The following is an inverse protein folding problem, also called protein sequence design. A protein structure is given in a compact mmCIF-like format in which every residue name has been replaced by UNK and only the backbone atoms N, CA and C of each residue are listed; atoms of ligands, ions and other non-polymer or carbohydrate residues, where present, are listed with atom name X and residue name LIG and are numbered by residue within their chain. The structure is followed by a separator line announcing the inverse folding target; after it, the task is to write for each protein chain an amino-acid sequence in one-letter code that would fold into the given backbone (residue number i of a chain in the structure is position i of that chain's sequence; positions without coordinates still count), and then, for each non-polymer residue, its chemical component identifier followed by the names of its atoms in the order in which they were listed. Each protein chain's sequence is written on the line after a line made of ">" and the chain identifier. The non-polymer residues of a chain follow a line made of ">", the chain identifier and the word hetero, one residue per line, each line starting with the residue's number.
data_IF_757136736963
#
_entry.id   IF_757136736963
#
_cell.length_a   1.000
_cell.length_b   1.000
_cell.length_c   1.000
_cell.angle_alpha   90.00
_cell.angle_beta   90.00
_cell.angle_gamma   90.00
#
_symmetry.space_group_name_H-M   'P 1'
#
loop_
_entity.id
_entity.type
_entity.pdbx_description
1 polymer ?
#
# COMPACT_ATOMS: atom_id res chain seq x y z
N UNK A 1 29.06 3.36 -29.61
CA UNK A 1 28.40 2.51 -27.99
C UNK A 1 28.64 1.00 -28.41
N UNK A 2 29.21 -0.07 -26.91
CA UNK A 2 29.10 -1.12 -27.16
C UNK A 2 27.54 -1.86 -26.88
N UNK A 3 27.15 -2.47 -27.74
CA UNK A 3 26.20 -3.44 -27.87
C UNK A 3 26.09 -4.79 -27.18
N UNK A 4 27.18 -5.43 -27.00
CA UNK A 4 27.41 -6.92 -26.42
C UNK A 4 27.53 -6.62 -25.00
N UNK A 5 27.81 -5.27 -24.16
CA UNK A 5 28.55 -4.70 -22.93
C UNK A 5 26.64 -4.85 -22.08
N UNK A 6 26.04 -3.60 -23.04
CA UNK A 6 24.80 -2.95 -23.06
C UNK A 6 23.62 -4.10 -22.68
N UNK A 7 24.13 -5.51 -23.75
CA UNK A 7 22.60 -6.22 -23.40
C UNK A 7 23.48 -7.16 -21.87
N UNK A 8 24.64 -6.61 -21.85
CA UNK A 8 25.17 -7.69 -20.19
C UNK A 8 24.45 -7.21 -18.98
N UNK A 9 24.59 -5.73 -19.44
CA UNK A 9 24.40 -4.68 -18.17
C UNK A 9 22.59 -4.83 -18.06
N UNK A 10 21.75 -4.73 -19.16
CA UNK A 10 20.49 -4.84 -19.02
C UNK A 10 20.36 -6.30 -18.49
N UNK A 11 20.67 -7.37 -18.69
CA UNK A 11 20.40 -8.68 -18.64
C UNK A 11 20.45 -8.76 -17.13
N UNK A 12 21.52 -8.45 -16.78
CA UNK A 12 21.87 -8.54 -15.27
C UNK A 12 21.35 -7.71 -14.51
N UNK A 13 20.84 -6.54 -14.69
CA UNK A 13 20.03 -5.18 -14.01
C UNK A 13 18.31 -5.85 -13.63
N UNK A 14 17.77 -6.31 -14.78
CA UNK A 14 16.63 -7.19 -15.22
C UNK A 14 16.44 -8.73 -14.37
N UNK A 15 17.87 -9.52 -14.46
CA UNK A 15 17.66 -10.60 -13.56
C UNK A 15 17.65 -9.98 -11.99
N UNK A 16 18.08 -9.39 -11.74
CA UNK A 16 18.58 -8.97 -10.27
C UNK A 16 17.05 -8.65 -9.66
N UNK A 17 16.04 -7.50 -10.35
CA UNK A 17 15.09 -7.00 -10.37
C UNK A 17 14.15 -8.33 -9.77
N UNK A 18 14.21 -8.98 -11.27
CA UNK A 18 13.24 -10.70 -11.44
C UNK A 18 13.54 -11.07 -10.08
N UNK A 19 14.30 -11.67 -9.55
CA UNK A 19 14.61 -12.71 -8.41
C UNK A 19 14.15 -11.97 -6.92
N UNK A 20 14.24 -10.35 -7.05
CA UNK A 20 13.66 -9.73 -5.90
C UNK A 20 11.94 -9.94 -6.09
N UNK A 21 11.19 -9.31 -7.24
CA UNK A 21 9.88 -10.00 -7.27
C UNK A 21 9.57 -11.46 -7.67
N UNK A 22 10.43 -11.88 -7.64
CA UNK A 22 9.62 -13.62 -7.66
C UNK A 22 10.11 -13.85 -6.37
N UNK A 23 11.09 -13.64 -5.42
CA UNK A 23 10.85 -13.54 -4.08
C UNK A 23 9.71 -13.35 -2.97
N UNK A 24 9.74 -12.08 -3.71
CA UNK A 24 8.54 -10.96 -3.23
C UNK A 24 7.17 -12.03 -3.24
N UNK A 25 7.20 -11.82 -4.57
CA UNK A 25 5.56 -12.94 -5.27
C UNK A 25 5.67 -14.54 -4.22
N UNK A 26 6.71 -14.98 -4.39
CA UNK A 26 6.83 -16.12 -3.75
C UNK A 26 5.85 -15.92 -2.30
N UNK A 27 6.01 -15.09 -1.50
CA UNK A 27 5.96 -14.81 -0.11
C UNK A 27 4.27 -14.05 -0.40
N UNK A 28 3.83 -13.63 -0.88
CA UNK A 28 2.47 -12.82 -1.51
C UNK A 28 1.52 -13.75 -2.09
N UNK A 29 2.39 -14.87 -2.47
CA UNK A 29 1.11 -15.86 -3.10
C UNK A 29 0.69 -15.50 -4.52
N UNK A 30 0.26 -16.07 -5.89
CA UNK A 30 -0.49 -15.50 -6.71
C UNK A 30 -0.75 -14.28 -6.88
N UNK A 31 -0.70 -13.79 -8.40
CA UNK A 31 -1.30 -12.57 -8.59
C UNK A 31 -2.84 -12.97 -8.11
N UNK A 32 -3.48 -11.55 -7.79
CA UNK A 32 -5.20 -11.17 -7.85
C UNK A 32 -5.19 -11.01 -9.19
N UNK A 33 -6.58 -10.87 -9.45
CA UNK A 33 -7.04 -10.93 -11.22
C UNK A 33 -6.85 -9.53 -11.66
N UNK A 34 -7.13 -8.18 -10.33
CA UNK A 34 -6.65 -6.96 -11.00
C UNK A 34 -5.39 -6.82 -10.92
N UNK A 35 -4.33 -7.28 -10.01
CA UNK A 35 -2.80 -6.76 -10.15
C UNK A 35 -2.29 -7.33 -11.24
N UNK A 36 -2.51 -9.12 -11.91
CA UNK A 36 -2.58 -9.46 -13.32
C UNK A 36 -2.82 -8.57 -13.94
N UNK A 37 -4.20 -8.07 -13.90
CA UNK A 37 -4.08 -7.33 -15.23
C UNK A 37 -3.65 -5.84 -15.56
N UNK A 38 -2.80 -5.23 -13.98
CA UNK A 38 -2.34 -4.05 -14.28
C UNK A 38 -0.75 -4.67 -14.87
N UNK A 39 -0.47 -5.73 -14.50
CA UNK A 39 0.67 -6.21 -14.95
C UNK A 39 0.79 -5.97 -16.50
N UNK A 40 -0.37 -7.08 -17.02
CA UNK A 40 -0.60 -7.18 -18.74
C UNK A 40 -0.69 -5.72 -18.88
N UNK A 41 -1.46 -4.92 -18.06
CA UNK A 41 -1.65 -3.36 -19.20
C UNK A 41 -0.25 -2.58 -19.14
N UNK A 42 0.31 -2.43 -18.63
CA UNK A 42 1.47 -2.36 -18.35
C UNK A 42 2.92 -2.99 -19.33
N UNK A 43 2.95 -4.03 -19.78
CA UNK A 43 3.43 -4.56 -20.19
C UNK A 43 2.82 -4.55 -21.81
N UNK A 44 1.56 -4.31 -22.01
CA UNK A 44 0.98 -3.94 -23.49
C UNK A 44 1.16 -2.44 -23.71
N UNK A 45 1.41 -1.63 -23.00
CA UNK A 45 1.67 -0.18 -22.97
C UNK A 45 3.21 -0.26 -23.68
N UNK A 46 4.21 -0.79 -22.88
CA UNK A 46 5.47 -1.26 -23.26
C UNK A 46 5.45 -1.71 -24.78
N UNK A 47 4.60 -2.68 -24.88
CA UNK A 47 4.90 -2.75 -26.28
C UNK A 47 4.72 -2.04 -27.78
N UNK A 48 3.67 -1.08 -27.06
CA UNK A 48 3.41 0.08 -28.07
C UNK A 48 4.64 0.91 -28.36
N UNK A 49 5.75 0.64 -27.98
CA UNK A 49 6.98 0.93 -29.05
C UNK A 49 7.77 2.03 -28.37
N UNK A 50 8.97 2.50 -28.50
CA UNK A 50 9.67 3.22 -27.36
C UNK A 50 9.35 4.46 -28.01
N UNK A 51 9.07 4.87 -29.17
CA UNK A 51 8.59 6.50 -29.16
C UNK A 51 7.41 6.49 -28.40
N UNK A 52 6.65 5.82 -28.48
CA UNK A 52 5.20 6.59 -27.41
C UNK A 52 5.00 6.23 -26.56
N UNK A 53 5.58 5.15 -25.75
CA UNK A 53 6.08 5.01 -24.30
C UNK A 53 6.68 5.75 -23.87
N UNK A 54 7.77 6.11 -23.88
CA UNK A 54 8.20 7.74 -23.48
C UNK A 54 8.25 8.57 -23.86
N UNK A 55 7.49 9.12 -24.51
CA UNK A 55 6.60 10.12 -24.83
C UNK A 55 5.30 10.19 -23.96
N UNK A 56 4.77 9.58 -23.65
CA UNK A 56 3.46 9.16 -22.59
C UNK A 56 3.78 9.25 -21.18
N UNK A 57 4.66 8.33 -21.14
CA UNK A 57 5.68 8.58 -19.52
C UNK A 57 6.33 9.77 -19.03
N UNK A 58 6.90 10.81 -19.96
CA UNK A 58 7.42 11.66 -20.15
C UNK A 58 9.04 12.00 -19.73
N UNK A 59 9.36 13.44 -20.14
CA UNK A 59 11.14 13.01 -19.98
C UNK A 59 11.55 12.88 -19.13
N UNK A 60 11.36 13.80 -18.10
CA UNK A 60 11.58 13.39 -16.13
C UNK A 60 11.70 11.84 -16.18
N UNK A 61 10.84 11.15 -16.26
CA UNK A 61 10.84 9.50 -15.64
C UNK A 61 11.73 8.64 -16.96
N UNK A 62 11.74 9.23 -18.19
CA UNK A 62 13.01 8.52 -19.00
C UNK A 62 13.98 9.17 -18.51
N UNK A 63 14.75 9.62 -17.61
CA UNK A 63 15.92 10.72 -17.35
C UNK A 63 16.09 9.54 -15.68
N UNK A 64 15.09 9.45 -15.36
CA UNK A 64 15.21 9.04 -13.87
C UNK A 64 15.56 7.60 -14.00
N UNK A 65 14.89 6.79 -14.80
CA UNK A 65 14.59 5.29 -15.29
C UNK A 65 16.34 5.39 -16.09
N UNK A 66 17.31 6.11 -16.93
CA UNK A 66 18.56 5.90 -17.27
C UNK A 66 19.32 6.16 -16.23
N UNK A 67 18.74 6.88 -15.31
CA UNK A 67 20.04 7.24 -14.19
C UNK A 67 20.03 5.95 -13.17
N UNK A 68 18.89 5.37 -12.62
CA UNK A 68 18.81 3.98 -11.96
C UNK A 68 19.67 2.72 -12.68
N UNK A 69 19.28 2.62 -14.41
CA UNK A 69 20.14 1.87 -14.68
C UNK A 69 21.51 2.63 -14.51
N UNK A 70 22.32 3.41 -14.83
CA UNK A 70 23.88 3.70 -14.98
C UNK A 70 24.17 3.31 -13.36
N UNK A 71 23.79 3.87 -12.37
CA UNK A 71 23.83 3.65 -11.15
C UNK A 71 23.99 2.19 -10.97
N UNK A 72 23.25 1.17 -11.57
CA UNK A 72 23.47 -0.24 -11.57
C UNK A 72 24.45 -0.76 -11.90
N UNK A 73 24.66 -0.13 -13.42
CA UNK A 73 25.33 -0.60 -14.49
C UNK A 73 26.69 -0.76 -14.46
N UNK A 74 27.41 0.24 -13.72
CA UNK A 74 28.60 1.28 -13.64
C UNK A 74 28.61 1.73 -15.23
N UNK A 75 28.00 1.64 -16.41
CA UNK A 75 28.35 1.94 -17.72
C UNK A 75 28.96 3.66 -18.09
N UNK A 76 29.45 3.66 -18.76
CA UNK A 76 30.02 5.11 -18.75
C UNK A 76 28.85 6.19 -19.42
N UNK A 77 28.43 7.13 -18.49
CA UNK A 77 27.37 8.09 -18.94
C UNK A 77 27.46 8.31 -20.37
N UNK A 78 29.09 9.23 -20.26
CA UNK A 78 29.29 9.75 -21.49
C UNK A 78 29.08 8.87 -22.82
N UNK A 79 29.99 7.56 -23.02
CA UNK A 79 29.91 6.75 -23.79
C UNK A 79 28.46 6.26 -24.13
N UNK A 80 27.21 5.94 -23.07
CA UNK A 80 25.88 5.62 -23.16
C UNK A 80 24.79 6.94 -23.34
N UNK A 81 25.12 7.83 -22.62
CA UNK A 81 24.04 8.96 -23.09
C UNK A 81 23.87 9.52 -24.38
N UNK A 82 25.02 9.71 -25.02
CA UNK A 82 24.49 10.23 -26.39
C UNK A 82 23.33 9.19 -27.13
N UNK A 83 23.16 7.96 -26.80
CA UNK A 83 22.54 6.97 -27.50
C UNK A 83 21.10 6.60 -26.49
N UNK A 84 20.83 7.19 -25.50
CA UNK A 84 19.98 7.44 -24.68
C UNK A 84 18.37 6.83 -25.44
N UNK A 85 17.96 6.97 -26.14
CA UNK A 85 16.87 6.82 -27.01
C UNK A 85 16.99 5.03 -27.16
N UNK A 86 18.17 4.66 -28.14
CA UNK A 86 18.64 3.08 -28.44
C UNK A 86 18.86 2.22 -26.73
N UNK A 87 19.32 3.54 -25.55
CA UNK A 87 19.33 2.37 -24.18
C UNK A 87 18.03 2.29 -24.14
N UNK A 88 17.03 3.30 -24.18
CA UNK A 88 15.29 3.15 -22.77
C UNK A 88 14.66 2.20 -24.13
N UNK A 89 15.04 1.80 -25.57
CA UNK A 89 14.49 0.85 -26.28
C UNK A 89 15.03 -0.08 -25.68
N UNK A 90 16.01 -0.66 -25.51
CA UNK A 90 16.66 -1.85 -24.34
C UNK A 90 16.23 -2.39 -23.44
N UNK A 91 16.05 -1.33 -22.51
CA UNK A 91 15.29 -1.47 -21.20
C UNK A 91 13.98 -1.61 -21.19
N UNK A 92 13.16 -1.21 -22.63
CA UNK A 92 11.83 -1.05 -22.50
C UNK A 92 11.60 -2.67 -22.90
N UNK A 93 12.66 -3.17 -23.95
CA UNK A 93 12.24 -4.96 -24.23
C UNK A 93 12.61 -5.69 -22.81
N UNK A 94 13.20 -5.19 -22.01
CA UNK A 94 14.02 -5.85 -20.91
C UNK A 94 12.63 -5.80 -19.67
N UNK A 95 12.06 -4.83 -19.61
CA UNK A 95 10.62 -4.72 -18.94
C UNK A 95 9.79 -5.43 -19.75
N UNK A 96 9.43 -5.78 -21.00
CA UNK A 96 8.65 -6.35 -21.29
C UNK A 96 8.74 -8.06 -20.82
N UNK A 97 10.39 -8.24 -21.20
CA UNK A 97 10.64 -9.84 -21.08
C UNK A 97 10.42 -10.25 -19.03
N UNK A 98 10.81 -9.22 -18.45
CA UNK A 98 10.45 -9.46 -16.75
C UNK A 98 9.41 -9.26 -16.53
N UNK A 99 8.20 -8.78 -17.64
CA UNK A 99 7.09 -8.16 -17.28
C UNK A 99 6.07 -10.11 -17.13
N UNK A 100 6.48 -10.62 -18.42
CA UNK A 100 6.10 -11.77 -19.08
C UNK A 100 6.38 -12.85 -18.25
N UNK A 101 7.73 -12.93 -17.59
CA UNK A 101 8.06 -14.04 -16.49
C UNK A 101 7.96 -14.01 -15.43
N UNK A 102 7.50 -12.70 -14.72
CA UNK A 102 6.44 -12.47 -13.01
C UNK A 102 5.40 -13.20 -13.42
N UNK A 103 4.73 -12.80 -14.37
CA UNK A 103 3.46 -13.50 -14.78
C UNK A 103 3.27 -15.02 -14.80
N UNK A 104 3.98 -15.52 -15.61
CA UNK A 104 4.28 -16.97 -15.62
C UNK A 104 4.45 -17.63 -14.38
N UNK A 105 5.33 -16.48 -13.73
CA UNK A 105 6.11 -17.38 -12.34
C UNK A 105 4.51 -17.25 -11.68
N UNK A 106 3.84 -16.18 -11.49
CA UNK A 106 3.09 -16.34 -10.41
C UNK A 106 2.20 -17.13 -11.04
N UNK A 107 1.45 -17.96 -12.44
CA UNK A 107 0.42 -18.85 -12.38
C UNK A 107 1.16 -19.99 -11.80
N UNK A 108 2.63 -20.85 -11.50
CA UNK A 108 3.28 -21.37 -10.85
C UNK A 108 2.60 -21.70 -9.76
N UNK A 109 2.09 -20.28 -9.00
CA UNK A 109 2.18 -20.30 -7.37
C UNK A 109 0.35 -20.45 -7.04
N UNK A 110 -0.74 -20.05 -8.86
CA UNK A 110 -1.54 -21.22 -8.67
C UNK A 110 -2.37 -22.30 -9.02
N UNK A 111 -1.39 -23.17 -8.99
CA UNK A 111 -1.35 -24.31 -9.23
C UNK A 111 -0.85 -25.32 -8.39
N UNK A 112 -1.22 -26.18 -7.73
CA UNK A 112 -0.63 -27.34 -6.89
C UNK A 112 0.00 -28.78 -8.78
N UNK A 113 1.22 -28.77 -8.51
CA UNK A 113 1.70 -30.20 -9.63
C UNK A 113 1.97 -31.06 -8.43
N UNK A 114 1.22 -32.07 -8.27
CA UNK A 114 1.46 -33.40 -7.59
C UNK A 114 2.13 -34.37 -8.44
N UNK A 115 2.45 -33.93 -9.35
CA UNK A 115 3.04 -35.01 -10.79
C UNK A 115 4.74 -34.82 -10.38
N UNK A 116 5.51 -34.30 -9.73
CA UNK A 116 6.44 -34.32 -9.95
C UNK A 116 6.83 -34.70 -8.52
N UNK A 117 8.35 -35.36 -8.42
CA UNK A 117 9.24 -35.71 -6.82
C UNK A 117 9.24 -33.95 -6.01
N UNK A 118 8.38 -34.11 -4.86
CA UNK A 118 8.48 -33.46 -4.09
C UNK A 118 9.83 -32.49 -3.87
N UNK A 119 9.74 -31.19 -4.41
CA UNK A 119 11.47 -30.76 -4.41
C UNK A 119 11.59 -30.00 -2.88
N UNK A 120 12.75 -30.84 -2.57
CA UNK A 120 13.63 -30.56 -1.23
C UNK A 120 13.31 -29.39 0.17
N UNK A 121 12.52 -29.17 -0.11
CA UNK A 121 11.82 -27.61 0.77
C UNK A 121 11.63 -28.16 2.15
N UNK A 122 12.99 -27.85 3.21
CA UNK A 122 13.28 -27.94 4.31
C UNK A 122 12.69 -29.12 4.99
N UNK A 123 13.67 -29.78 5.70
CA UNK A 123 13.51 -30.75 6.50
C UNK A 123 12.15 -30.40 7.79
N UNK A 124 11.70 -31.11 7.95
CA UNK A 124 10.31 -31.07 8.39
C UNK A 124 10.70 -31.49 9.58
N UNK A 125 10.87 -30.56 10.94
CA UNK A 125 10.70 -30.68 12.13
C UNK A 125 9.62 -31.42 12.88
N UNK A 126 9.47 -32.86 13.13
CA UNK A 126 8.08 -33.28 13.52
C UNK A 126 8.14 -32.41 15.06
N UNK A 127 6.59 -31.86 15.20
CA UNK A 127 6.03 -31.43 16.21
C UNK A 127 6.48 -32.21 17.62
N UNK A 128 6.84 -31.60 18.38
CA UNK A 128 6.49 -32.94 19.67
C UNK A 128 5.21 -33.28 20.21
N UNK A 129 4.69 -34.38 20.00
CA UNK A 129 3.34 -34.97 20.56
C UNK A 129 2.85 -34.08 21.52
N UNK A 130 1.75 -33.48 21.50
CA UNK A 130 0.71 -32.95 22.12
C UNK A 130 -0.18 -33.50 22.74
N UNK A 131 -0.45 -34.44 23.31
CA UNK A 131 -1.61 -34.59 24.22
C UNK A 131 -2.69 -34.13 24.19
N UNK A 132 -4.14 -34.68 23.66
CA UNK A 132 -5.18 -33.66 23.39
C UNK A 132 -5.70 -33.39 24.50
N UNK A 133 -5.25 -31.69 25.08
CA UNK A 133 -6.71 -31.00 26.16
C UNK A 133 -7.76 -30.56 25.74
N UNK A 134 -8.90 -31.20 25.98
CA UNK A 134 -10.20 -30.28 25.24
C UNK A 134 -10.22 -28.95 26.16
N UNK A 135 -10.79 -27.60 25.05
CA UNK A 135 -11.11 -26.35 25.54
C UNK A 135 -10.65 -25.63 24.26
N UNK A 136 -12.11 -25.41 23.96
CA UNK A 136 -12.82 -24.57 22.67
C UNK A 136 -11.98 -22.84 23.62
N UNK A 137 -11.26 -22.00 23.71
CA UNK A 137 -11.12 -21.18 23.62
C UNK A 137 -10.36 -20.03 21.83
N UNK A 138 -11.45 -20.07 21.34
CA UNK A 138 -10.86 -19.05 20.38
C UNK A 138 -10.68 -17.95 20.99
N UNK A 139 -9.31 -17.36 22.02
CA UNK A 139 -8.71 -16.43 22.90
C UNK A 139 -7.71 -15.88 21.42
N UNK A 140 -8.37 -14.69 21.14
CA UNK A 140 -7.71 -13.40 20.96
C UNK A 140 -6.12 -13.41 21.34
N UNK A 141 -5.11 -13.77 20.84
CA UNK A 141 -3.78 -13.40 21.83
C UNK A 141 -3.39 -12.13 21.49
N UNK A 142 -3.56 -11.34 23.06
CA UNK A 142 -2.86 -9.93 23.30
C UNK A 142 -1.76 -10.24 22.42
N UNK A 143 -1.07 -9.21 21.74
CA UNK A 143 0.68 -9.41 21.55
C UNK A 143 1.33 -8.90 22.36
N UNK A 144 2.49 -9.85 22.89
CA UNK A 144 3.03 -9.60 24.26
C UNK A 144 3.95 -8.28 24.99
N UNK A 145 3.61 -7.13 23.95
CA UNK A 145 4.83 -6.32 24.27
C UNK A 145 3.58 -5.05 24.79
N UNK A 146 2.44 -4.83 24.67
CA UNK A 146 1.67 -3.65 24.85
C UNK A 146 1.67 -3.33 26.50
N UNK A 147 2.67 -1.84 26.75
CA UNK A 147 2.52 -1.08 27.72
C UNK A 147 0.84 -0.97 28.32
N UNK A 148 0.74 -0.89 29.73
CA UNK A 148 -0.53 -0.73 30.34
C UNK A 148 -1.79 -0.19 29.22
N UNK A 149 -1.54 1.22 28.70
CA UNK A 149 -2.52 1.93 27.66
C UNK A 149 -1.61 2.24 26.19
N UNK A 150 -1.62 1.52 25.30
CA UNK A 150 -1.00 1.34 23.72
C UNK A 150 -1.44 2.55 23.19
N UNK A 151 -0.96 3.04 22.24
CA UNK A 151 -0.80 4.79 21.55
C UNK A 151 -1.84 4.19 20.25
N UNK A 152 -2.59 5.35 20.19
CA UNK A 152 -3.62 4.49 18.45
C UNK A 152 -2.98 4.25 17.39
N UNK A 153 -1.15 4.88 17.45
CA UNK A 153 -0.52 4.36 16.37
C UNK A 153 -0.41 2.72 16.72
N UNK A 154 0.25 2.40 17.83
CA UNK A 154 0.17 1.16 17.74
C UNK A 154 -0.63 0.27 17.95
N UNK A 155 -2.25 0.24 18.19
CA UNK A 155 -3.30 -0.17 18.15
C UNK A 155 -3.56 -0.24 16.73
N UNK A 156 -3.33 0.64 15.71
CA UNK A 156 -3.41 0.60 14.43
C UNK A 156 -2.67 -0.42 13.82
N UNK A 157 -0.81 -0.11 14.07
CA UNK A 157 -0.15 -1.36 13.14
C UNK A 157 -0.32 -2.57 13.72
N UNK A 158 -1.26 -2.88 14.94
CA UNK A 158 -1.12 -4.39 15.29
C UNK A 158 -2.38 -4.62 14.60
N UNK A 159 -3.19 -4.03 14.38
CA UNK A 159 -4.53 -4.31 13.89
C UNK A 159 -3.79 -4.46 11.98
N UNK A 160 -3.14 -3.85 11.39
CA UNK A 160 -3.13 -3.98 10.16
C UNK A 160 -2.34 -5.30 9.83
N UNK A 161 -0.91 -5.44 11.55
CA UNK A 161 -0.15 -6.71 11.08
C UNK A 161 -1.47 -8.35 11.03
N UNK A 162 -2.05 -7.93 11.79
CA UNK A 162 -3.23 -8.89 11.76
C UNK A 162 -3.75 -9.22 10.84
N UNK A 163 -4.76 -7.71 10.30
CA UNK A 163 -5.18 -8.40 8.93
C UNK A 163 -4.67 -8.77 7.97
N UNK A 164 -3.32 -7.74 7.93
CA UNK A 164 -2.23 -8.49 7.05
C UNK A 164 -1.90 -10.17 7.36
N UNK A 165 -1.71 -10.82 8.14
CA UNK A 165 -1.53 -12.56 8.43
C UNK A 165 -2.30 -12.85 8.42
N UNK A 166 -3.74 -12.30 8.39
CA UNK A 166 -5.21 -13.08 7.96
C UNK A 166 -5.71 -12.56 6.25
N UNK A 167 -5.21 -12.08 5.29
CA UNK A 167 -5.42 -11.44 4.08
C UNK A 167 -6.68 -10.95 3.96
N UNK A 168 -6.86 -10.37 5.08
CA UNK A 168 -8.69 -9.80 5.40
C UNK A 168 -8.12 -8.10 4.43
N UNK A 169 -7.16 -7.84 5.07
CA UNK A 169 -7.12 -6.41 4.11
C UNK A 169 -5.94 -6.50 2.65
N UNK A 170 -6.74 -5.70 1.58
CA UNK A 170 -5.80 -5.42 0.71
C UNK A 170 -4.55 -4.48 0.94
N UNK A 171 -3.54 -3.83 0.51
CA UNK A 171 -3.14 -3.28 0.41
C UNK A 171 -3.71 -1.60 0.58
N UNK A 172 -4.64 -1.85 -0.71
CA UNK A 172 -5.07 -0.66 -0.85
C UNK A 172 -6.28 -0.28 0.53
N UNK A 173 -6.75 -1.00 1.01
CA UNK A 173 -7.50 -1.25 1.89
C UNK A 173 -6.40 -0.71 3.53
N UNK A 174 -5.85 -1.25 3.45
CA UNK A 174 -4.47 -1.21 4.58
C UNK A 174 -4.25 0.90 4.79
N UNK A 175 -3.67 0.89 3.76
CA UNK A 175 -3.28 2.03 2.93
C UNK A 175 -4.77 3.14 3.40
N UNK A 176 -5.71 2.77 3.12
CA UNK A 176 -7.00 3.65 3.01
C UNK A 176 -7.23 3.83 4.40
N UNK A 177 -7.25 3.19 5.24
CA UNK A 177 -7.29 3.01 6.70
C UNK A 177 -6.06 4.18 7.32
N UNK A 178 -4.89 4.05 7.03
CA UNK A 178 -3.84 4.75 7.61
C UNK A 178 -4.04 5.90 7.09
N UNK A 179 -5.02 6.62 6.08
CA UNK A 179 -4.84 7.33 5.84
C UNK A 179 -5.98 8.77 6.79
N UNK A 180 -7.08 7.77 7.44
CA UNK A 180 -8.17 7.88 8.57
C UNK A 180 -7.34 8.24 9.33
N UNK A 181 -6.72 6.79 10.02
CA UNK A 181 -6.21 6.90 11.13
C UNK A 181 -4.76 8.43 11.08
N UNK A 182 -4.18 8.34 10.67
CA UNK A 182 -3.00 9.61 10.51
C UNK A 182 -3.66 10.66 10.40
N UNK A 183 -4.84 11.18 9.61
CA UNK A 183 -5.67 12.49 9.58
C UNK A 183 -6.08 12.69 11.15
N UNK A 184 -6.50 11.24 11.74
CA UNK A 184 -7.23 11.84 13.18
C UNK A 184 -6.21 12.11 14.00
N UNK A 185 -4.74 11.15 14.16
CA UNK A 185 -3.92 11.43 14.82
C UNK A 185 -3.05 13.10 14.39
N UNK A 186 -3.34 13.27 13.29
CA UNK A 186 -2.79 14.77 13.19
C UNK A 186 -3.46 15.73 14.10
N UNK A 187 -4.76 15.41 13.56
CA UNK A 187 -5.91 16.19 14.74
C UNK A 187 -6.00 16.36 15.92
N UNK A 188 -5.77 15.08 16.66
CA UNK A 188 -6.07 15.14 18.27
C UNK A 188 -4.85 14.80 18.79
N UNK A 189 -3.63 14.45 17.90
CA UNK A 189 -2.62 13.92 18.50
C UNK A 189 -2.43 12.69 18.80
N UNK A 190 -1.39 11.93 18.67
CA UNK A 190 -1.45 10.47 19.03
C UNK A 190 -1.10 9.96 20.68
N UNK A 191 -1.94 9.21 21.18
CA UNK A 191 -2.26 9.18 22.15
C UNK A 191 -2.86 7.85 22.82
N UNK A 192 -2.45 7.60 24.63
CA UNK A 192 -3.49 6.26 24.49
C UNK A 192 -4.87 6.34 23.99
N UNK A 193 -5.28 4.98 23.29
CA UNK A 193 -6.66 5.03 22.72
C UNK A 193 -7.80 4.75 23.97
N UNK A 194 -6.94 4.62 25.27
CA UNK A 194 -8.48 4.55 26.21
C UNK A 194 -8.88 6.13 26.32
N UNK A 195 -7.65 7.44 26.02
CA UNK A 195 -7.58 8.76 26.53
C UNK A 195 -8.87 9.71 25.59
N UNK A 196 -9.08 8.94 24.15
CA UNK A 196 -9.96 9.94 23.36
C UNK A 196 -11.33 9.69 23.83
N UNK A 197 -12.25 10.91 23.71
CA UNK A 197 -13.12 10.90 24.07
C UNK A 197 -14.55 10.95 22.90
N UNK A 198 -15.76 10.78 23.28
CA UNK A 198 -16.66 11.74 22.16
C UNK A 198 -16.62 12.96 21.75
N UNK A 199 -15.75 13.89 22.69
CA UNK A 199 -15.65 15.43 22.23
C UNK A 199 -14.02 15.49 21.15
N UNK A 200 -13.43 14.71 20.98
CA UNK A 200 -12.55 14.41 19.81
C UNK A 200 -13.09 13.60 18.65
N UNK A 201 -13.90 12.67 18.75
CA UNK A 201 -14.40 12.30 17.56
C UNK A 201 -15.82 13.11 16.81
N UNK A 202 -16.15 13.93 17.71
CA UNK A 202 -16.63 15.31 16.88
C UNK A 202 -16.13 16.24 16.70
N UNK A 203 -15.23 16.77 17.32
CA UNK A 203 -14.41 17.70 16.96
C UNK A 203 -13.35 16.98 15.34
N UNK A 204 -13.25 15.68 14.99
CA UNK A 204 -12.69 15.39 13.67
C UNK A 204 -13.92 15.22 13.14
N UNK A 205 -15.29 14.79 13.08
CA UNK A 205 -16.31 14.65 12.13
C UNK A 205 -16.43 16.35 11.81
N UNK A 206 -16.54 17.80 12.28
CA UNK A 206 -16.44 18.79 12.08
C UNK A 206 -15.59 19.25 10.99
N UNK A 207 -14.28 19.01 11.41
CA UNK A 207 -12.97 18.93 10.26
C UNK A 207 -13.21 18.48 9.12
N UNK A 208 -13.61 17.43 9.50
CA UNK A 208 -13.68 16.39 8.00
C UNK A 208 -15.23 17.36 7.26
N UNK A 209 -16.17 17.35 7.66
CA UNK A 209 -17.22 17.80 6.89
C UNK A 209 -16.89 19.36 6.15
N UNK A 210 -15.98 19.75 6.80
CA UNK A 210 -14.94 21.17 6.17
C UNK A 210 -13.95 21.27 5.30
N UNK A 211 -13.02 19.55 4.83
CA UNK A 211 -11.79 19.85 4.76
C UNK A 211 -11.85 19.63 2.95
N UNK A 212 -11.04 20.35 2.40
CA UNK A 212 -11.04 20.18 1.25
C UNK A 212 -11.07 19.05 0.51
N UNK A 213 -11.55 18.69 -0.78
CA UNK A 213 -11.47 17.53 -1.35
C UNK A 213 -9.81 17.68 -1.80
N UNK A 214 -9.56 16.52 -2.47
CA UNK A 214 -7.89 16.38 -2.84
C UNK A 214 -7.22 17.60 -2.77
N UNK A 215 -7.21 17.72 -1.11
CA UNK A 215 -5.88 18.58 -0.47
C UNK A 215 -4.65 18.78 -0.33
N UNK A 216 -4.35 17.31 -1.16
CA UNK A 216 -3.03 17.12 -1.14
C UNK A 216 -2.25 17.31 -2.55
N UNK A 217 -3.75 17.69 -3.49
CA UNK A 217 -2.95 18.00 -4.71
C UNK A 217 -3.25 19.40 -5.25
N UNK A 218 -3.52 20.33 -4.17
CA UNK A 218 -3.72 21.92 -4.94
C UNK A 218 -3.00 22.52 -3.75
N UNK A 219 -1.77 23.28 -4.25
CA UNK A 219 -0.45 24.06 -3.81
C UNK A 219 -0.79 24.82 -2.19
N UNK A 220 -2.59 25.43 -2.61
CA UNK A 220 -2.61 26.22 -1.53
C UNK A 220 -2.74 25.69 0.09
N UNK A 221 -2.88 23.55 -0.03
CA UNK A 221 -3.70 23.14 0.82
C UNK A 221 -2.82 22.01 1.15
N UNK A 222 -1.44 21.75 0.09
CA UNK A 222 -0.39 20.85 0.03
C UNK A 222 0.46 20.99 1.47
N UNK A 223 0.53 20.34 2.22
CA UNK A 223 2.04 19.73 3.62
C UNK A 223 0.90 20.89 4.68
N UNK A 224 -0.13 21.18 4.48
CA UNK A 224 -1.04 21.97 5.72
C UNK A 224 -1.72 20.75 6.56
N UNK A 225 -1.85 21.14 7.58
CA UNK A 225 -2.24 20.26 8.67
C UNK A 225 -4.00 20.76 8.53
N UNK A 226 -4.81 19.56 8.78
CA UNK A 226 -6.35 19.28 9.27
C UNK A 226 -7.13 20.64 8.84
N UNK A 227 -6.67 21.57 10.02
CA UNK A 227 -7.32 22.99 10.15
C UNK A 227 -7.08 23.70 9.67
N UNK A 228 -5.72 23.83 9.29
CA UNK A 228 -5.44 24.62 8.49
C UNK A 228 -5.63 24.75 6.94
N UNK A 229 -5.82 23.39 6.45
CA UNK A 229 -6.49 23.30 5.12
C UNK A 229 -7.77 23.41 5.02
N UNK A 230 -8.72 23.33 6.25
CA UNK A 230 -9.61 23.94 5.98
C UNK A 230 -9.93 25.58 5.60
N UNK A 231 -9.15 26.40 6.69
CA UNK A 231 -8.64 27.66 6.83
C UNK A 231 -8.49 27.79 4.74
N UNK A 232 -7.59 27.34 4.54
CA UNK A 232 -7.03 27.82 3.47
C UNK A 232 -8.07 27.36 2.31
N UNK A 233 -8.28 26.43 2.34
CA UNK A 233 -9.51 25.81 1.40
C UNK A 233 -11.21 26.76 1.14
N UNK A 234 -10.99 27.75 2.37
CA UNK A 234 -12.22 28.42 2.83
C UNK A 234 -11.76 29.97 1.92
N UNK A 235 -11.03 30.21 2.43
CA UNK A 235 -9.94 30.97 1.47
C UNK A 235 -10.06 30.78 0.26
N UNK A 236 -9.90 29.94 -0.67
CA UNK A 236 -9.55 29.71 -1.84
C UNK A 236 -10.65 29.09 -2.43
N UNK A 237 -12.01 29.39 -2.07
CA UNK A 237 -13.61 28.46 -2.56
C UNK A 237 -13.40 27.12 -2.81
N UNK A 238 -12.50 26.18 -1.99
CA UNK A 238 -12.26 24.94 -2.71
C UNK A 238 -13.46 24.19 -2.26
N UNK A 239 -13.91 22.86 -3.39
CA UNK A 239 -14.87 22.17 -2.84
C UNK A 239 -14.35 21.23 -1.53
N UNK A 240 -15.07 21.35 -0.60
CA UNK A 240 -15.28 20.11 0.55
C UNK A 240 -15.08 18.71 0.29
N UNK A 241 -14.70 17.76 0.75
CA UNK A 241 -15.44 15.95 0.76
C UNK A 241 -16.63 16.07 0.54
N UNK A 242 -17.16 14.79 0.00
CA UNK A 242 -18.29 14.43 -0.01
C UNK A 242 -18.79 13.91 1.19
N UNK A 243 -20.11 14.01 1.85
CA UNK A 243 -20.61 13.36 2.91
C UNK A 243 -20.64 11.86 2.93
N UNK A 244 -20.39 11.44 1.91
CA UNK A 244 -19.95 9.67 1.50
C UNK A 244 -18.48 9.48 2.03
N UNK A 245 -17.58 10.19 1.49
CA UNK A 245 -16.23 10.04 2.16
C UNK A 245 -15.98 10.11 3.47
N UNK A 246 -16.81 11.12 3.85
CA UNK A 246 -17.11 11.46 5.61
C UNK A 246 -17.82 10.59 6.36
N UNK A 247 -18.49 9.91 5.94
CA UNK A 247 -18.64 8.68 6.99
C UNK A 247 -18.04 7.46 6.72
N UNK A 248 -17.29 7.78 5.64
CA UNK A 248 -16.26 6.42 5.15
C UNK A 248 -15.31 6.55 6.01
N UNK A 249 -14.68 7.46 6.32
CA UNK A 249 -13.45 7.95 7.25
C UNK A 249 -13.83 8.02 9.05
N UNK A 250 -15.38 8.32 9.39
CA UNK A 250 -15.64 7.87 10.54
C UNK A 250 -15.88 6.28 10.53
N UNK A 251 -16.28 5.16 9.56
CA UNK A 251 -16.69 4.22 9.60
C UNK A 251 -15.48 3.05 9.68
N UNK A 252 -14.66 3.99 8.97
CA UNK A 252 -12.89 3.56 9.17
C UNK A 252 -12.44 3.09 10.65
N UNK A 253 -12.21 4.59 11.06
CA UNK A 253 -11.87 4.85 12.73
C UNK A 253 -13.18 4.21 13.67
N UNK A 254 -14.02 4.23 13.51
CA UNK A 254 -14.85 3.10 14.41
C UNK A 254 -14.59 1.77 14.11
N UNK A 255 -13.89 0.83 12.95
CA UNK A 255 -13.67 -0.08 12.99
C UNK A 255 -12.46 -0.33 13.79
N UNK A 256 -11.63 0.20 13.61
CA UNK A 256 -10.40 0.33 14.55
C UNK A 256 -10.74 0.46 15.97
N UNK A 257 -11.86 1.19 16.70
CA UNK A 257 -11.84 1.08 17.87
C UNK A 257 -12.74 -0.05 18.59
N UNK A 258 -13.75 -0.42 17.40
CA UNK A 258 -14.23 -1.72 17.50
C UNK A 258 -13.40 -3.71 17.73
N UNK A 259 -12.35 -3.16 16.99
CA UNK A 259 -11.14 -4.23 16.86
C UNK A 259 -10.58 -3.98 18.41
N UNK A 260 -10.14 -2.97 18.75
CA UNK A 260 -9.10 -2.62 19.74
C UNK A 260 -9.86 -2.96 21.18
N UNK A 261 -11.27 -2.65 21.19
CA UNK A 261 -11.99 -3.54 22.51
C UNK A 261 -12.17 -4.64 22.64
N UNK A 262 -12.11 -5.28 21.40
CA UNK A 262 -11.60 -6.57 21.44
C UNK A 262 -10.56 -7.43 22.15
N UNK A 263 -9.41 -6.47 21.93
CA UNK A 263 -7.82 -7.29 22.39
C UNK A 263 -7.93 -6.66 23.68
N UNK A 264 -7.96 -5.46 24.27
CA UNK A 264 -7.79 -5.11 25.37
C UNK A 264 -8.49 -5.63 26.64
N UNK A 265 -8.07 -5.62 27.89
CA UNK A 265 -9.09 -6.28 28.85
C UNK A 265 -9.37 -5.17 29.78
N UNK A 266 -9.41 -3.53 29.56
CA UNK A 266 -10.22 -2.70 29.41
C UNK A 266 -11.37 -2.33 29.16
N UNK A 267 -12.40 -2.19 28.72
CA UNK A 267 -13.79 -2.04 28.27
C UNK A 267 -13.36 -0.52 27.01
N UNK A 268 -13.49 -0.39 26.35
CA UNK A 268 -13.26 0.71 25.08
C UNK A 268 -13.98 1.03 24.72
N UNK A 269 -14.99 2.48 25.32
CA UNK A 269 -15.87 2.56 24.65
C UNK A 269 -16.09 3.20 23.51
N UNK A 270 -16.66 2.58 22.44
CA UNK A 270 -16.95 2.85 20.29
C UNK A 270 -17.04 4.95 21.08
N UNK A 271 -16.60 5.73 20.57
CA UNK A 271 -16.25 7.19 20.22
C UNK A 271 -16.90 7.34 19.35
N UNK A 272 -17.05 6.93 18.46
CA UNK A 272 -17.59 7.01 16.93
C UNK A 272 -19.03 6.81 16.58
N UNK A 273 -19.37 5.89 17.51
CA UNK A 273 -20.99 5.37 17.81
C UNK A 273 -21.70 5.19 16.27
N UNK A 274 -22.64 5.45 16.61
CA UNK A 274 -23.59 6.25 15.36
C UNK A 274 -23.43 7.38 14.64
N UNK A 275 -22.34 8.11 14.46
CA UNK A 275 -21.78 9.74 14.10
C UNK A 275 -21.75 9.46 12.85
N UNK A 276 -22.71 9.87 11.89
CA UNK A 276 -23.17 9.75 10.67
C UNK A 276 -23.67 11.08 10.26
N UNK A 277 -23.02 11.77 9.34
CA UNK A 277 -23.42 13.02 8.87
C UNK A 277 -24.44 12.34 7.57
N UNK A 278 -25.93 13.11 7.70
CA UNK A 278 -26.72 13.00 6.58
C UNK A 278 -26.39 13.49 5.31
N UNK A 279 -26.82 13.04 4.59
CA UNK A 279 -26.72 13.76 2.99
C UNK A 279 -27.52 15.02 2.96
N UNK A 280 -26.74 16.46 2.84
CA UNK A 280 -27.36 17.72 2.45
C UNK A 280 -27.98 17.53 1.44
N UNK A 281 -29.48 18.01 1.63
CA UNK A 281 -30.47 18.22 0.93
C UNK A 281 -30.13 19.13 -0.18
N UNK A 282 -30.54 18.98 -1.43
CA UNK A 282 -29.98 19.93 -2.12
C UNK A 282 -31.06 20.97 -2.44
N UNK A 283 -31.18 22.35 -1.81
CA UNK A 283 -32.10 23.25 -1.73
C UNK A 283 -32.42 23.70 -3.43
N UNK A 284 -33.67 22.88 -3.73
CA UNK A 284 -33.87 23.63 -5.15
C UNK A 284 -34.20 25.12 -4.69
#
# INVERSE_FOLDING_TARGET
>A
MDHAALRAAITDYFRTQLAEAKARRASLGPYTSEEREQVQNSVALLEAGNGDYWRLVGRDFAEQELGRFFDFSGLSRDVYWPHAIEVLNEIRKAKIGAGNEILAFAETLDAYDFSGPQSAGQARVPPPAATYGVGNDKGSQRPANWASDPMLSDIFAARQAEANRSSEWSAKLGADYWVWVGLFIELAGDRPISTYRKADARAFKDVLQELPANRTKYAATEGLGPREAVNAGKQHGLAVISTTTVNKGLGRLQTIWKWADKQLDEDLPDIFGPMKVAARATAR
#
